data_IF_331425997797
#
_entry.id   IF_331425997797
#
_cell.length_a   1.000
_cell.length_b   1.000
_cell.length_c   1.000
_cell.angle_alpha   90.00
_cell.angle_beta   90.00
_cell.angle_gamma   90.00
#
_symmetry.space_group_name_H-M   'P 1'
#
loop_
_entity.id
_entity.type
_entity.pdbx_description
1 polymer ?
#
# COMPACT_ATOMS: atom_id res chain seq x y z
N UNK A 1 -0.45 26.82 4.94
CA UNK A 1 -1.19 25.35 4.69
C UNK A 1 -1.72 25.15 6.42
N UNK A 2 -3.25 25.22 6.87
CA UNK A 2 -3.05 24.68 7.84
C UNK A 2 -2.34 23.46 8.67
N UNK A 3 -2.33 23.43 10.14
CA UNK A 3 -1.57 22.45 10.46
C UNK A 3 -2.58 20.84 10.66
N UNK A 4 -3.78 21.20 10.15
CA UNK A 4 -4.92 20.00 9.81
C UNK A 4 -4.55 19.18 8.78
N UNK A 5 -4.29 19.89 7.56
CA UNK A 5 -4.02 19.35 6.46
C UNK A 5 -2.51 18.72 6.60
N UNK A 6 -1.38 19.26 7.57
CA UNK A 6 -0.22 18.43 7.45
C UNK A 6 -0.10 17.59 8.35
N UNK A 7 -0.88 17.54 9.30
CA UNK A 7 -1.67 16.34 9.88
C UNK A 7 -1.98 14.89 8.64
N UNK A 8 -3.11 15.38 8.18
CA UNK A 8 -3.79 14.60 6.92
C UNK A 8 -2.78 14.05 6.58
N UNK A 9 -1.55 14.35 6.08
CA UNK A 9 -0.63 14.02 4.91
C UNK A 9 0.15 13.42 5.38
N UNK A 10 0.71 13.54 6.45
CA UNK A 10 1.09 12.77 7.91
C UNK A 10 0.87 11.06 7.71
N UNK A 11 -0.57 11.66 7.91
CA UNK A 11 -1.05 10.03 8.36
C UNK A 11 -1.69 9.10 6.77
N UNK A 12 -1.81 9.89 5.86
CA UNK A 12 -1.33 9.42 4.13
C UNK A 12 0.20 8.83 3.99
N UNK A 13 0.91 9.27 4.22
CA UNK A 13 2.14 9.04 4.48
C UNK A 13 2.52 7.61 5.29
N UNK A 14 2.38 7.48 6.33
CA UNK A 14 2.15 6.77 7.24
C UNK A 14 1.84 5.45 7.09
N UNK A 15 0.23 5.50 5.83
CA UNK A 15 -0.61 4.21 5.36
C UNK A 15 0.54 4.25 4.86
N UNK A 16 1.12 4.65 3.28
CA UNK A 16 1.28 4.17 2.32
C UNK A 16 2.89 3.57 2.62
N UNK A 17 3.91 4.47 3.78
CA UNK A 17 4.89 3.99 4.38
C UNK A 17 4.75 2.58 5.07
N UNK A 18 3.44 2.36 5.76
CA UNK A 18 3.50 0.81 6.06
C UNK A 18 3.16 -0.07 5.67
N UNK A 19 2.28 0.06 4.75
CA UNK A 19 2.01 -0.97 3.20
C UNK A 19 3.44 -1.37 2.53
N UNK A 20 4.36 -0.40 2.30
CA UNK A 20 5.57 -0.39 2.05
C UNK A 20 6.20 -1.94 2.73
N UNK A 21 6.59 -1.33 3.93
CA UNK A 21 7.44 -2.23 4.87
C UNK A 21 6.57 -3.14 5.21
N UNK A 22 5.35 -3.69 5.71
CA UNK A 22 4.36 -4.87 5.87
C UNK A 22 4.90 -5.86 4.20
N UNK A 23 4.90 -5.37 3.21
CA UNK A 23 5.54 -5.29 2.03
C UNK A 23 6.74 -6.16 2.05
N UNK A 24 8.00 -5.44 2.34
CA UNK A 24 8.78 -5.57 2.57
C UNK A 24 8.98 -6.98 3.51
N UNK A 25 8.39 -7.03 4.89
CA UNK A 25 8.48 -7.42 5.66
C UNK A 25 7.86 -8.93 5.18
N UNK A 26 6.86 -9.55 4.80
CA UNK A 26 6.04 -10.45 4.12
C UNK A 26 6.94 -11.15 2.80
N UNK A 27 7.88 -10.35 2.60
CA UNK A 27 8.59 -11.03 1.06
C UNK A 27 10.12 -11.51 1.61
N UNK A 28 10.37 -10.97 2.98
CA UNK A 28 11.60 -11.44 3.16
C UNK A 28 11.10 -12.74 3.97
N UNK A 29 9.55 -12.77 4.47
CA UNK A 29 9.36 -13.97 5.52
C UNK A 29 8.93 -15.11 4.43
N UNK A 30 8.38 -15.04 3.50
CA UNK A 30 8.27 -15.57 1.87
C UNK A 30 9.60 -16.32 1.25
N UNK A 31 10.25 -14.99 0.98
CA UNK A 31 11.62 -15.78 1.09
C UNK A 31 11.18 -15.05 -1.38
N UNK A 32 10.19 -13.87 -0.85
CA UNK A 32 9.57 -14.11 -2.97
C UNK A 32 10.09 -12.74 -2.88
N UNK A 33 10.37 -12.86 -4.52
CA UNK A 33 11.23 -11.86 -5.69
C UNK A 33 9.32 -10.81 -5.72
N UNK A 34 9.92 -9.71 -5.48
CA UNK A 34 8.34 -8.25 -5.03
C UNK A 34 8.05 -8.57 -7.16
N UNK A 35 7.08 -8.69 -7.35
CA UNK A 35 6.52 -8.21 -8.71
C UNK A 35 7.04 -6.67 -9.18
N UNK A 36 7.12 -6.10 -8.63
CA UNK A 36 7.37 -4.40 -8.78
C UNK A 36 9.14 -3.56 -7.75
N UNK A 37 8.72 -4.29 -6.23
CA UNK A 37 10.17 -4.25 -6.01
C UNK A 37 11.58 -5.00 -5.54
N UNK A 38 11.88 -5.14 -6.90
CA UNK A 38 13.02 -5.99 -7.57
C UNK A 38 14.24 -5.48 -6.79
N UNK A 39 14.75 -6.71 -6.35
CA UNK A 39 15.91 -6.45 -5.55
C UNK A 39 15.66 -6.22 -3.83
N UNK A 40 15.13 -5.60 -3.35
CA UNK A 40 14.35 -5.47 -1.61
C UNK A 40 14.23 -6.00 -1.40
N UNK A 41 13.88 -7.58 -1.31
CA UNK A 41 13.56 -8.23 -0.38
C UNK A 41 14.57 -9.13 0.69
N UNK A 42 15.78 -9.23 -0.07
CA UNK A 42 17.00 -9.67 0.60
C UNK A 42 17.96 -8.61 1.48
N UNK A 43 17.26 -7.10 1.03
CA UNK A 43 18.08 -5.77 1.89
C UNK A 43 18.09 -6.04 3.39
N UNK A 44 18.66 -5.47 4.27
CA UNK A 44 18.91 -5.52 5.19
C UNK A 44 17.79 -4.42 6.35
N UNK A 45 17.06 -5.24 7.03
CA UNK A 45 16.35 -4.08 7.89
C UNK A 45 16.03 -3.01 7.82
N UNK A 46 17.27 -2.01 8.67
CA UNK A 46 17.43 -0.75 8.03
C UNK A 46 17.53 -0.06 6.57
N UNK A 47 17.79 -0.67 5.58
CA UNK A 47 17.70 -0.44 4.51
C UNK A 47 15.63 -0.57 4.14
N UNK A 48 15.34 -1.69 4.38
CA UNK A 48 13.44 -1.79 4.43
C UNK A 48 12.98 -0.52 5.10
N UNK A 49 12.99 0.15 6.51
CA UNK A 49 12.60 1.01 7.10
C UNK A 49 12.95 2.56 6.40
N UNK A 50 14.16 2.31 5.91
CA UNK A 50 14.65 3.60 5.70
C UNK A 50 13.71 3.66 3.71
N UNK A 51 13.64 2.82 3.21
CA UNK A 51 13.04 2.78 1.69
C UNK A 51 10.87 2.71 2.00
N UNK A 52 10.58 2.39 3.45
CA UNK A 52 9.46 2.77 3.52
C UNK A 52 9.33 4.20 3.98
N UNK A 53 10.16 4.54 4.71
CA UNK A 53 10.31 5.94 5.03
C UNK A 53 10.18 6.86 3.87
N UNK A 54 11.40 6.88 3.16
CA UNK A 54 10.94 7.62 1.75
C UNK A 54 9.73 7.28 1.31
N UNK A 55 9.33 6.21 1.00
CA UNK A 55 7.50 6.17 0.32
C UNK A 55 6.74 7.20 0.97
N UNK A 56 6.77 6.81 2.53
CA UNK A 56 5.91 8.04 2.97
C UNK A 56 6.05 9.33 2.83
N UNK A 57 7.12 9.49 2.82
CA UNK A 57 7.44 11.20 2.54
C UNK A 57 7.47 11.40 1.66
N UNK A 58 7.47 10.47 0.27
CA UNK A 58 7.49 10.50 -1.63
C UNK A 58 5.50 10.90 -1.69
N UNK A 59 4.77 9.81 -0.77
CA UNK A 59 3.66 10.05 -1.35
C UNK A 59 3.05 11.43 -0.30
N UNK A 60 3.52 11.17 1.20
CA UNK A 60 2.79 12.64 1.52
C UNK A 60 3.36 14.05 0.94
N UNK A 61 4.43 13.95 0.06
CA UNK A 61 4.97 15.26 -1.40
C UNK A 61 3.80 15.08 -2.11
N UNK A 62 3.51 14.15 -2.57
CA UNK A 62 3.07 13.74 -4.32
C UNK A 62 1.20 14.26 -3.42
N UNK A 63 0.81 13.85 -2.38
CA UNK A 63 -0.43 14.51 -2.03
C UNK A 63 -0.12 15.97 -1.84
N UNK A 64 0.38 16.78 -0.97
CA UNK A 64 0.86 18.34 -1.15
C UNK A 64 0.77 18.90 -2.14
N UNK A 65 1.17 18.53 -3.45
CA UNK A 65 1.21 19.17 -4.70
C UNK A 65 -0.37 18.38 -5.27
N UNK A 66 -0.69 17.87 -5.19
CA UNK A 66 -2.18 17.26 -5.68
C UNK A 66 -2.68 18.25 -5.04
N UNK A 67 -2.87 18.33 -3.79
CA UNK A 67 -3.89 19.61 -3.17
C UNK A 67 -3.58 21.19 -3.68
N UNK A 68 -2.56 21.09 -3.96
CA UNK A 68 -2.30 23.10 -3.92
C UNK A 68 -2.36 22.91 -5.24
N UNK A 69 -2.63 22.12 -6.43
CA UNK A 69 -2.83 22.32 -8.25
C UNK A 69 -4.00 21.78 -8.52
N UNK A 70 -4.43 20.83 -7.36
CA UNK A 70 -5.60 19.85 -8.48
C UNK A 70 -7.34 20.09 -7.11
N UNK A 71 -8.26 19.88 -7.24
CA UNK A 71 -9.42 19.46 -6.47
C UNK A 71 -9.08 18.36 -5.78
N UNK A 72 -10.15 18.22 -4.59
CA UNK A 72 -10.03 16.83 -3.54
C UNK A 72 -10.42 16.10 -3.92
N UNK A 73 -11.17 15.88 -5.51
CA UNK A 73 -11.25 14.14 -6.31
C UNK A 73 -10.31 13.66 -6.38
N UNK A 74 -9.40 14.74 -7.22
CA UNK A 74 -7.94 13.84 -7.38
C UNK A 74 -7.36 13.90 -6.88
N UNK A 75 -6.69 13.85 -5.36
CA UNK A 75 -6.25 13.26 -4.84
C UNK A 75 -7.11 11.73 -4.12
N UNK A 76 -8.10 11.45 -3.98
CA UNK A 76 -8.96 10.47 -3.62
C UNK A 76 -8.09 9.48 -4.83
N UNK A 77 -8.66 9.94 -6.49
CA UNK A 77 -7.94 8.79 -7.25
C UNK A 77 -6.27 9.02 -7.06
N UNK A 78 -5.72 9.76 -7.04
CA UNK A 78 -4.13 9.26 -6.93
C UNK A 78 -3.94 8.73 -5.61
N UNK A 79 -4.84 8.45 -4.68
CA UNK A 79 -3.97 7.53 -3.22
C UNK A 79 -4.79 6.02 -4.22
N UNK A 80 -6.48 6.38 -4.87
CA UNK A 80 -6.46 4.86 -5.42
C UNK A 80 -5.58 4.25 -6.28
N UNK A 81 -4.83 5.01 -6.87
CA UNK A 81 -3.71 4.41 -7.79
C UNK A 81 -2.49 3.59 -6.61
N UNK A 82 -2.13 4.75 -5.69
CA UNK A 82 -1.09 3.97 -5.36
C UNK A 82 -1.04 3.27 -4.69
N UNK A 83 -2.53 2.84 -3.32
CA UNK A 83 -3.03 1.41 -3.29
C UNK A 83 -3.07 0.88 -4.02
N UNK A 84 -3.73 0.70 -5.06
CA UNK A 84 -3.35 -0.16 -6.44
C UNK A 84 -2.39 -0.87 -6.61
N UNK A 85 -1.41 -0.10 -6.72
CA UNK A 85 0.10 -0.83 -6.77
C UNK A 85 0.58 -1.62 -5.39
N UNK A 86 0.39 -1.09 -4.28
CA UNK A 86 0.33 -1.87 -3.13
C UNK A 86 -0.13 -3.15 -2.69
N UNK A 87 -1.49 -3.22 -3.17
CA UNK A 87 -2.72 -3.96 -2.45
C UNK A 87 -2.17 -5.27 -3.99
N UNK A 88 -1.92 -4.70 -5.09
CA UNK A 88 -1.54 -5.91 -6.16
C UNK A 88 -0.30 -6.57 -6.04
N UNK A 89 0.79 -6.37 -5.24
CA UNK A 89 2.01 -6.70 -4.92
C UNK A 89 1.43 -7.44 -3.80
N UNK A 90 0.65 -7.85 -2.44
CA UNK A 90 0.69 -8.06 -1.48
C UNK A 90 -0.30 -9.44 -2.26
N UNK A 91 -1.75 -8.81 -3.50
CA UNK A 91 -2.24 -10.22 -3.88
C UNK A 91 -1.07 -11.26 -4.67
N UNK A 92 -0.43 -10.77 -5.41
CA UNK A 92 0.39 -11.67 -5.86
C UNK A 92 1.92 -12.35 -4.89
N UNK A 93 1.54 -11.79 -3.37
CA UNK A 93 2.45 -12.22 -2.50
C UNK A 93 1.85 -13.69 -1.68
N UNK A 94 0.61 -13.01 -1.44
CA UNK A 94 -0.34 -13.76 -0.57
C UNK A 94 -0.62 -15.00 -1.67
N UNK A 95 -1.43 -14.44 -2.74
CA UNK A 95 -1.68 -16.17 -3.78
C UNK A 95 -0.66 -16.79 -3.64
N UNK A 96 0.65 -16.34 -4.13
CA UNK A 96 1.77 -17.70 -4.42
C UNK A 96 1.73 -17.99 -2.87
N UNK A 97 1.63 -17.68 -1.99
CA UNK A 97 2.40 -17.95 -1.01
C UNK A 97 1.29 -18.45 0.29
N UNK A 98 0.63 -17.51 1.01
CA UNK A 98 -0.18 -17.84 1.94
C UNK A 98 -1.36 -18.74 1.66
N UNK A 99 -1.79 -18.20 0.35
CA UNK A 99 -3.15 -18.73 0.27
C UNK A 99 -3.10 -20.07 -0.52
N UNK A 100 -1.84 -20.49 -1.13
CA UNK A 100 -1.61 -21.83 -1.49
C UNK A 100 -1.06 -22.70 -1.13
N UNK A 101 -0.74 -22.44 0.14
CA UNK A 101 -0.69 -23.70 1.32
C UNK A 101 -1.49 -23.42 2.22
N UNK A 102 -2.69 -22.50 2.11
CA UNK A 102 -3.70 -22.92 2.99
C UNK A 102 -4.64 -23.88 2.13
N UNK A 103 -4.32 -23.54 0.87
CA UNK A 103 -5.59 -25.01 0.02
C UNK A 103 -4.72 -26.03 -0.53
N UNK A 104 -3.07 -26.30 0.50
CA UNK A 104 -2.66 -27.42 0.03
C UNK A 104 -1.98 -27.66 -0.86
N UNK A 105 -1.82 -26.35 -1.60
CA UNK A 105 -1.34 -26.63 -2.82
C UNK A 105 -1.79 -27.49 -4.20
N UNK A 106 -3.61 -27.33 -3.77
CA UNK A 106 -4.48 -28.49 -4.35
C UNK A 106 -4.55 -27.74 -5.76
N UNK A 107 -5.17 -25.87 -5.65
CA UNK A 107 -5.30 -24.75 -6.18
C UNK A 107 -4.88 -24.91 -7.10
N UNK A 108 -4.85 -24.21 -9.01
CA UNK A 108 -3.93 -23.48 -9.19
C UNK A 108 -3.64 -22.49 -9.01
N UNK A 109 -2.82 -21.91 -9.45
CA UNK A 109 -1.82 -20.60 -8.93
C UNK A 109 -2.38 -19.92 -9.03
N UNK A 110 -3.12 -19.44 -10.47
CA UNK A 110 -4.28 -18.37 -11.25
C UNK A 110 -5.28 -18.64 -10.15
N UNK A 111 -5.86 -19.25 -9.22
CA UNK A 111 -7.05 -19.29 -8.35
C UNK A 111 -6.53 -19.11 -7.33
N UNK A 112 -5.48 -19.60 -6.61
CA UNK A 112 -4.84 -18.86 -5.11
C UNK A 112 -4.71 -17.46 -5.30
N UNK A 113 -4.14 -16.93 -6.56
CA UNK A 113 -4.02 -15.54 -6.32
C UNK A 113 -5.25 -14.43 -6.94
N UNK A 114 -5.69 -15.17 -7.64
CA UNK A 114 -7.13 -14.15 -7.62
C UNK A 114 -8.29 -14.25 -6.31
N UNK A 115 -7.94 -15.23 -5.34
CA UNK A 115 -8.67 -15.51 -4.26
C UNK A 115 -8.08 -13.95 -3.33
N UNK A 116 -6.64 -14.29 -3.46
CA UNK A 116 -5.93 -13.45 -2.82
C UNK A 116 -6.12 -12.21 -3.35
N UNK A 117 -6.54 -11.58 -4.62
CA UNK A 117 -6.23 -10.34 -5.01
C UNK A 117 -7.93 -9.93 -4.56
N UNK A 118 -8.91 -10.60 -4.78
CA UNK A 118 -10.22 -10.09 -4.39
C UNK A 118 -10.51 -9.48 -2.96
N UNK A 119 -9.78 -10.70 -2.33
CA UNK A 119 -9.59 -10.22 -0.60
C UNK A 119 -9.20 -8.97 -0.17
N UNK A 120 -7.40 -9.05 -1.04
CA UNK A 120 -6.90 -8.27 -0.68
C UNK A 120 -7.16 -6.50 -1.00
N UNK A 121 -7.90 -6.82 -2.41
CA UNK A 121 -8.58 -5.43 -2.73
C UNK A 121 -9.50 -4.75 -2.26
N UNK A 122 -9.97 -5.86 -1.31
CA UNK A 122 -11.12 -5.20 -0.03
C UNK A 122 -10.80 -4.22 0.96
N UNK A 123 -9.28 -4.75 1.72
CA UNK A 123 -8.41 -4.05 2.16
C UNK A 123 -7.54 -2.76 1.93
N UNK A 124 -7.62 -2.44 0.47
CA UNK A 124 -7.11 -1.12 -0.33
C UNK A 124 -8.38 -0.46 -0.12
N UNK A 125 -9.69 -1.11 -0.42
CA UNK A 125 -10.93 -0.52 -0.48
C UNK A 125 -11.72 0.33 0.78
N UNK A 126 -10.97 -0.65 1.95
CA UNK A 126 -11.38 0.36 3.13
C UNK A 126 -10.41 1.24 3.77
N UNK A 127 -9.06 1.27 3.06
CA UNK A 127 -7.73 1.91 3.21
C UNK A 127 -8.23 3.17 2.95
N UNK A 128 -8.71 3.07 1.27
CA UNK A 128 -9.18 4.41 0.69
C UNK A 128 -10.16 5.00 1.17
N UNK A 129 -11.22 4.08 2.06
CA UNK A 129 -12.24 4.85 2.55
C UNK A 129 -11.85 5.59 3.91
N UNK A 130 -11.31 5.13 4.76
CA UNK A 130 -10.06 5.88 5.51
C UNK A 130 -9.78 7.11 5.25
N UNK A 131 -8.69 7.06 4.14
CA UNK A 131 -8.21 8.24 3.63
C UNK A 131 -9.43 9.17 3.10
N UNK A 132 -10.12 8.77 2.58
CA UNK A 132 -11.57 9.96 2.27
C UNK A 132 -12.13 10.36 3.69
N UNK A 133 -12.26 9.25 4.68
CA UNK A 133 -12.62 10.13 6.13
C UNK A 133 -11.55 10.80 6.52
N UNK A 134 -10.53 10.87 6.43
CA UNK A 134 -9.44 11.86 6.94
C UNK A 134 -9.97 13.18 6.45
N UNK A 135 -10.04 13.69 4.72
CA UNK A 135 -10.38 14.76 4.02
C UNK A 135 -11.70 15.12 3.94
N UNK A 136 -12.30 14.26 4.85
CA UNK A 136 -13.93 14.75 4.89
C UNK A 136 -13.98 15.47 6.38
N UNK A 137 -12.77 15.01 7.36
CA UNK A 137 -13.10 16.02 8.67
C UNK A 137 -13.42 17.16 8.77
N UNK A 138 -12.78 17.59 8.06
CA UNK A 138 -12.59 19.28 7.42
C UNK A 138 -14.08 20.01 7.71
N UNK A 139 -14.86 19.25 7.05
CA UNK A 139 -16.15 19.74 6.44
C UNK A 139 -17.14 20.16 7.31
N UNK A 140 -16.95 19.07 8.82
CA UNK A 140 -17.29 19.33 9.76
C UNK A 140 -17.80 20.42 11.32
#
# INVERSE_FOLDING_TARGET
MDTLYLWQMGVVGAIHGGLMLGLLWLNRYYKVTPFFLFGTWWQPLSIQISLALLTGVVSMAINMMVLEYAARMTLLVVNAGLLTLWYLELGILLGRKFFARLFDDELPKEISIFIAFVLVTNGGYFTLMLIKALFRADTL
#
